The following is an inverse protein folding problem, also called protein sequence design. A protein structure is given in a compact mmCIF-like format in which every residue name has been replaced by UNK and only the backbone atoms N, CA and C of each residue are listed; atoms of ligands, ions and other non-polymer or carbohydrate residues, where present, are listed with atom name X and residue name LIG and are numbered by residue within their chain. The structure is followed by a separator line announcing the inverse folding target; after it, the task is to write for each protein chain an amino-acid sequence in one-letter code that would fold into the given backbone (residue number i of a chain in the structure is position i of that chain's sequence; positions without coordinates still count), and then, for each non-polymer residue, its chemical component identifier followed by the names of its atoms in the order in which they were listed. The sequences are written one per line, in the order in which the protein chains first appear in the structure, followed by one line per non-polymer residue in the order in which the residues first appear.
data_IF_433247260639
#
_entry.id   IF_433247260639
#
_cell.length_a   1.000
_cell.length_b   1.000
_cell.length_c   1.000
_cell.angle_alpha   90.00
_cell.angle_beta   90.00
_cell.angle_gamma   90.00
#
_symmetry.space_group_name_H-M   'P 1'
#
loop_
_entity.id
_entity.type
_entity.pdbx_description
1 polymer ?
#
# COMPACT_ATOMS: atom_id res chain seq x y z
N UNK A 1 27.70 -16.96 12.30
CA UNK A 1 26.87 -16.23 12.09
C UNK A 1 26.98 -15.64 10.71
N UNK A 2 26.30 -16.46 10.08
CA UNK A 2 26.40 -15.90 8.51
C UNK A 2 25.78 -14.80 8.00
N UNK A 3 25.73 -13.66 8.65
CA UNK A 3 25.18 -12.32 7.80
C UNK A 3 23.24 -12.33 7.65
N UNK A 4 23.03 -13.43 7.85
CA UNK A 4 21.16 -13.66 7.69
C UNK A 4 21.22 -12.60 8.76
N UNK A 5 20.32 -11.51 8.68
CA UNK A 5 19.52 -10.37 9.28
C UNK A 5 18.56 -10.81 9.42
N UNK A 6 18.39 -11.41 10.97
CA UNK A 6 16.76 -11.69 11.59
C UNK A 6 16.02 -10.70 11.38
N UNK A 7 15.05 -10.13 11.17
CA UNK A 7 14.22 -9.40 11.39
C UNK A 7 14.20 -9.45 13.44
N UNK A 8 14.36 -8.26 14.09
CA UNK A 8 14.16 -7.76 15.52
C UNK A 8 13.20 -8.28 16.47
N UNK A 9 13.58 -9.67 17.35
CA UNK A 9 13.26 -10.30 18.23
C UNK A 9 11.53 -9.13 18.25
N UNK A 10 10.75 -9.73 19.19
CA UNK A 10 10.01 -8.59 19.78
C UNK A 10 10.23 -8.32 21.14
N UNK A 11 9.97 -6.98 21.55
CA UNK A 11 10.97 -5.84 22.71
C UNK A 11 10.21 -6.43 23.37
N UNK A 12 10.59 -6.73 24.85
CA UNK A 12 9.42 -7.17 26.13
C UNK A 12 9.88 -6.48 27.23
N UNK A 13 9.01 -5.66 28.03
CA UNK A 13 9.33 -5.16 28.96
C UNK A 13 8.81 -5.59 30.14
N UNK A 14 9.36 -5.70 31.46
CA UNK A 14 8.69 -6.48 32.50
C UNK A 14 7.90 -5.16 33.27
N UNK A 15 6.57 -5.69 33.07
CA UNK A 15 5.58 -4.55 33.93
C UNK A 15 5.16 -5.23 35.29
N UNK A 16 4.46 -5.32 36.90
CA UNK A 16 4.36 -5.98 37.69
C UNK A 16 4.51 -7.28 37.59
N UNK A 17 5.94 -7.43 37.37
CA UNK A 17 6.58 -8.92 37.78
C UNK A 17 5.91 -9.48 36.70
N UNK A 18 5.38 -9.48 35.12
CA UNK A 18 5.35 -10.14 33.96
C UNK A 18 5.59 -9.11 32.78
N UNK A 19 6.26 -10.38 31.84
CA UNK A 19 6.89 -9.68 30.41
C UNK A 19 5.84 -9.62 29.47
N UNK A 20 5.46 -8.29 29.09
CA UNK A 20 4.78 -7.58 28.26
C UNK A 20 5.59 -7.36 26.69
N UNK A 21 4.83 -7.72 25.83
CA UNK A 21 5.38 -6.86 24.48
C UNK A 21 5.48 -5.51 24.38
N UNK A 22 6.04 -4.81 24.15
CA UNK A 22 6.79 -3.11 23.85
C UNK A 22 6.27 -3.12 23.13
N UNK A 23 5.02 -2.19 22.60
CA UNK A 23 4.87 -1.51 21.35
C UNK A 23 5.81 -0.83 20.58
N UNK A 24 6.26 0.54 21.59
CA UNK A 24 7.29 1.58 21.41
C UNK A 24 8.27 1.54 22.15
N UNK A 25 9.02 1.95 21.51
CA UNK A 25 10.81 1.93 22.48
C UNK A 25 11.39 3.35 22.28
N UNK A 26 11.50 3.85 23.35
CA UNK A 26 12.20 5.29 23.58
C UNK A 26 13.49 5.16 23.75
N UNK A 27 14.75 6.35 23.39
CA UNK A 27 15.56 6.41 24.05
C UNK A 27 15.61 7.81 24.05
N UNK A 28 16.87 8.47 25.23
CA UNK A 28 16.79 9.67 25.43
C UNK A 28 17.85 10.28 24.99
N UNK A 29 18.06 11.32 24.07
CA UNK A 29 18.79 11.66 23.27
C UNK A 29 18.97 13.36 23.79
N UNK A 30 20.50 13.37 23.80
CA UNK A 30 20.38 15.36 23.62
C UNK A 30 18.97 16.23 24.79
N UNK A 31 18.62 15.21 25.74
CA UNK A 31 17.74 15.92 27.00
C UNK A 31 16.01 15.52 26.16
N UNK A 32 16.36 14.99 24.90
CA UNK A 32 14.38 14.61 23.90
C UNK A 32 14.44 13.09 24.30
N UNK A 33 13.34 12.51 23.89
CA UNK A 33 12.84 11.29 23.76
C UNK A 33 12.69 11.23 22.48
N UNK A 34 13.49 9.65 21.59
CA UNK A 34 13.19 9.92 20.45
C UNK A 34 12.53 8.40 20.25
N UNK A 35 11.81 7.95 19.34
CA UNK A 35 11.29 6.49 19.04
C UNK A 35 12.30 6.27 18.31
N UNK A 36 12.67 4.87 18.92
CA UNK A 36 13.72 3.79 18.29
C UNK A 36 13.29 2.43 17.52
N UNK A 37 11.92 2.22 18.19
CA UNK A 37 11.68 1.20 17.70
C UNK A 37 9.75 1.23 17.84
N UNK A 38 8.95 0.72 16.80
CA UNK A 38 7.96 0.78 16.94
C UNK A 38 7.12 -0.59 16.06
N UNK A 39 5.95 -1.06 16.66
CA UNK A 39 5.14 -1.99 16.22
C UNK A 39 3.82 -1.29 16.41
N UNK A 40 3.30 -2.04 14.40
CA UNK A 40 2.14 -1.63 14.08
C UNK A 40 1.27 -2.79 13.92
N UNK A 41 0.24 -2.86 14.08
CA UNK A 41 -0.93 -4.00 13.53
C UNK A 41 -1.93 -3.28 12.70
N UNK A 42 -2.34 -3.96 11.35
CA UNK A 42 -3.79 -3.45 10.71
C UNK A 42 -4.27 -4.72 10.59
N UNK A 43 -5.72 -4.63 11.50
CA UNK A 43 -6.00 -5.79 12.02
C UNK A 43 -7.77 -5.84 11.40
N UNK A 44 -8.06 -4.30 10.79
CA UNK A 44 -8.98 -4.24 9.71
C UNK A 44 -9.01 -3.96 8.09
N UNK A 45 -10.18 -4.64 7.16
CA UNK A 45 -9.74 -3.86 5.94
C UNK A 45 -10.10 -2.31 5.78
N UNK A 46 -9.63 -1.59 4.97
CA UNK A 46 -9.12 -0.54 4.78
C UNK A 46 -8.87 0.86 3.65
N UNK A 47 -9.24 1.42 3.03
CA UNK A 47 -8.59 2.02 1.88
C UNK A 47 -7.74 3.35 2.42
N UNK A 48 -6.62 3.03 0.89
CA UNK A 48 -6.06 4.52 0.29
C UNK A 48 -5.38 4.60 2.18
N UNK A 49 -4.64 3.53 2.56
CA UNK A 49 -3.72 3.19 3.90
C UNK A 49 -2.16 4.21 3.79
N UNK A 50 -2.00 5.04 4.92
CA UNK A 50 -0.71 5.47 4.72
C UNK A 50 -0.11 4.77 5.76
N UNK A 51 0.89 4.14 6.45
CA UNK A 51 0.87 3.15 7.47
C UNK A 51 2.05 4.68 8.34
N UNK A 52 2.82 5.46 7.60
CA UNK A 52 3.47 6.77 8.06
C UNK A 52 2.62 7.32 8.98
N UNK A 53 1.64 7.51 8.71
CA UNK A 53 0.47 8.48 9.23
C UNK A 53 -0.49 7.77 10.61
N UNK A 54 -0.53 6.37 9.82
CA UNK A 54 -1.04 5.20 11.22
C UNK A 54 -0.06 5.36 12.19
N UNK A 55 1.16 5.14 12.01
CA UNK A 55 2.02 5.11 12.92
C UNK A 55 2.24 6.56 13.96
N UNK A 56 1.63 7.55 13.72
CA UNK A 56 1.86 9.31 14.76
C UNK A 56 2.79 10.08 13.67
N UNK A 57 3.33 10.07 12.46
CA UNK A 57 4.05 10.64 11.91
C UNK A 57 5.61 10.72 12.38
N UNK A 58 6.27 9.61 13.01
CA UNK A 58 7.50 10.07 13.60
C UNK A 58 8.49 10.47 13.09
N UNK A 59 9.21 11.29 13.81
CA UNK A 59 10.24 12.77 13.37
C UNK A 59 11.21 12.06 13.37
N UNK A 60 11.96 10.89 14.04
CA UNK A 60 13.43 11.00 13.79
C UNK A 60 13.60 9.09 13.41
N UNK A 61 14.29 9.02 12.76
CA UNK A 61 14.84 7.52 12.36
C UNK A 61 13.98 6.57 13.23
N UNK A 62 13.62 5.19 12.93
CA UNK A 62 13.25 4.05 13.42
C UNK A 62 13.08 2.63 13.01
N UNK A 63 12.79 1.86 13.89
CA UNK A 63 13.02 0.16 13.10
C UNK A 63 11.32 0.10 13.65
N UNK A 64 10.39 -0.02 12.20
CA UNK A 64 9.27 -0.18 12.23
C UNK A 64 9.05 -1.35 12.08
N UNK A 65 8.04 -2.50 12.63
CA UNK A 65 7.54 -3.86 11.98
C UNK A 65 6.06 -3.43 12.34
N UNK A 66 5.84 -3.71 10.88
CA UNK A 66 4.59 -3.47 9.96
C UNK A 66 3.68 -4.63 9.63
N UNK A 67 2.42 -5.35 10.41
CA UNK A 67 2.00 -6.41 10.22
C UNK A 67 0.36 -6.42 9.46
N UNK A 68 0.07 -6.89 8.30
CA UNK A 68 -0.85 -6.71 8.39
C UNK A 68 -1.75 -8.13 8.54
N UNK A 69 -3.11 -8.44 9.26
CA UNK A 69 -3.25 -9.44 9.86
C UNK A 69 -3.60 -10.04 8.70
N UNK A 70 -3.86 -11.64 8.50
CA UNK A 70 -4.72 -12.51 7.56
C UNK A 70 -6.13 -11.89 7.14
N UNK A 71 -6.35 -12.59 5.74
CA UNK A 71 -8.12 -11.84 5.76
C UNK A 71 -8.31 -10.21 5.32
N UNK A 72 -7.01 -9.70 5.29
CA UNK A 72 -7.60 -7.85 5.00
C UNK A 72 -7.18 -7.75 3.75
N UNK A 73 -8.56 -7.06 3.55
CA UNK A 73 -8.31 -5.87 1.72
C UNK A 73 -7.74 -4.74 2.19
N UNK A 74 -7.51 -4.27 1.39
CA UNK A 74 -6.84 -3.00 1.18
C UNK A 74 -6.73 -2.30 0.14
N UNK A 75 -7.97 -1.84 -0.50
CA UNK A 75 -8.17 -1.38 -1.62
C UNK A 75 -7.74 0.57 -2.19
N UNK A 76 -7.44 0.67 -3.28
CA UNK A 76 -7.12 2.01 -3.50
C UNK A 76 -8.65 2.99 -4.26
N UNK A 77 -8.95 3.54 -3.56
CA UNK A 77 -10.08 4.47 -4.26
C UNK A 77 -10.29 5.18 -5.24
N UNK A 78 -9.19 5.61 -5.69
CA UNK A 78 -9.15 5.80 -7.08
C UNK A 78 -7.49 5.73 -7.59
N UNK A 79 -7.69 5.99 -8.94
CA UNK A 79 -6.18 5.71 -9.74
C UNK A 79 -4.59 6.46 -9.16
N UNK A 80 -4.73 7.66 -8.55
CA UNK A 80 -3.94 8.66 -8.24
C UNK A 80 -2.95 7.84 -7.03
N UNK A 81 -4.30 7.37 -6.30
CA UNK A 81 -4.07 7.02 -4.88
C UNK A 81 -3.23 5.82 -4.54
N UNK A 82 -2.47 5.49 -4.44
CA UNK A 82 -2.09 3.90 -3.54
C UNK A 82 -3.03 3.19 -2.50
N UNK A 83 -2.95 1.84 -2.70
CA UNK A 83 -3.65 0.96 -2.17
C UNK A 83 -3.07 1.13 -0.44
N UNK A 84 -1.85 0.92 -0.36
CA UNK A 84 -0.86 1.17 0.50
C UNK A 84 0.21 1.94 0.38
N UNK A 85 0.34 2.98 1.31
CA UNK A 85 1.55 4.13 1.03
C UNK A 85 2.54 3.51 2.32
N UNK A 86 3.50 3.18 2.15
CA UNK A 86 4.54 3.13 3.33
C UNK A 86 4.93 4.28 4.12
N UNK A 87 4.68 5.90 2.76
CA UNK A 87 4.74 7.15 3.82
C UNK A 87 6.21 7.80 3.81
N UNK A 88 6.37 8.80 4.02
CA UNK A 88 7.26 9.70 4.11
C UNK A 88 7.85 9.55 5.54
N UNK A 89 8.54 8.08 6.01
CA UNK A 89 9.40 7.84 7.05
C UNK A 89 10.97 8.85 7.13
N UNK A 90 11.27 9.10 8.29
CA UNK A 90 12.88 9.59 7.92
C UNK A 90 13.87 8.61 7.78
N UNK A 91 14.73 9.41 6.76
CA UNK A 91 16.15 8.66 6.20
C UNK A 91 16.91 7.89 7.28
N UNK A 92 17.21 6.93 6.82
CA UNK A 92 17.60 5.66 7.58
C UNK A 92 16.64 4.73 8.60
N UNK A 93 16.12 5.51 8.52
CA UNK A 93 14.20 3.64 9.14
C UNK A 93 14.71 2.72 8.49
N UNK A 94 14.12 1.74 9.29
CA UNK A 94 14.12 0.51 8.72
C UNK A 94 12.76 -0.14 8.71
N UNK A 95 12.20 -0.52 7.77
CA UNK A 95 10.69 -0.84 7.98
C UNK A 95 10.40 -2.16 7.44
N UNK A 96 10.15 -3.19 8.27
CA UNK A 96 9.76 -4.38 8.06
C UNK A 96 8.18 -4.69 8.01
N UNK A 97 7.74 -4.64 6.87
CA UNK A 97 5.80 -5.38 6.65
C UNK A 97 6.14 -6.55 6.37
N UNK A 98 4.93 -7.61 7.18
CA UNK A 98 4.79 -8.63 6.74
C UNK A 98 3.32 -8.55 6.70
N UNK A 99 2.37 -9.33 5.43
CA UNK A 99 1.11 -9.42 4.69
C UNK A 99 0.74 -10.49 5.26
N UNK A 100 -0.22 -10.67 5.66
CA UNK A 100 -1.23 -12.18 5.94
C UNK A 100 -1.10 -12.67 4.93
N UNK A 101 -1.86 -13.76 4.95
CA UNK A 101 -2.55 -14.64 4.15
C UNK A 101 -3.42 -14.96 3.17
N UNK A 102 -4.05 -14.72 2.33
CA UNK A 102 -5.49 -14.19 1.96
C UNK A 102 -5.63 -13.01 2.28
N UNK A 103 -4.49 -11.95 2.27
CA UNK A 103 -5.11 -10.58 2.48
C UNK A 103 -4.26 -9.80 0.71
N UNK A 104 -5.37 -8.66 0.59
CA UNK A 104 -5.47 -8.56 -0.72
C UNK A 104 -5.09 -6.45 -0.50
N UNK A 105 -4.18 -6.09 -1.77
CA UNK A 105 -3.41 -5.03 -1.66
C UNK A 105 -3.51 -4.67 -2.76
N UNK A 106 -4.78 -3.94 -3.54
CA UNK A 106 -5.21 -3.84 -4.47
C UNK A 106 -5.06 -2.56 -5.30
N UNK A 107 -4.50 -2.16 -6.21
CA UNK A 107 -4.70 -0.67 -6.73
C UNK A 107 -5.59 -0.79 -7.91
N UNK A 108 -6.34 0.74 -7.87
CA UNK A 108 -7.94 0.77 -8.73
C UNK A 108 -7.54 0.59 -10.20
N UNK A 109 -8.83 -0.23 -10.56
CA UNK A 109 -8.46 -0.01 -12.08
C UNK A 109 -8.77 1.02 -12.63
N UNK A 110 -8.50 1.06 -13.60
CA UNK A 110 -8.13 2.19 -15.11
C UNK A 110 -9.71 2.29 -15.46
N UNK A 111 -10.71 3.46 -15.91
CA UNK A 111 -11.88 3.74 -16.53
C UNK A 111 -11.66 3.48 -17.81
N UNK A 112 -12.72 2.87 -18.81
CA UNK A 112 -12.69 2.46 -20.15
C UNK A 112 -12.21 3.99 -20.69
N UNK A 113 -11.98 4.38 -21.59
CA UNK A 113 -11.73 4.93 -22.98
C UNK A 113 -13.44 4.93 -23.79
N UNK A 114 -13.80 6.34 -24.05
CA UNK A 114 -15.17 6.55 -24.65
C UNK A 114 -14.88 5.92 -26.40
N UNK A 115 -16.31 5.45 -26.36
CA UNK A 115 -15.97 5.28 -28.41
C UNK A 115 -15.87 6.20 -29.00
N UNK A 116 -15.93 6.49 -30.38
CA UNK A 116 -16.48 7.39 -31.12
C UNK A 116 -17.63 7.86 -31.31
N UNK A 117 -17.88 8.80 -31.10
CA UNK A 117 -19.77 9.36 -31.31
C UNK A 117 -20.25 9.04 -33.02
N UNK A 118 -21.44 9.30 -33.39
CA UNK A 118 -21.80 8.98 -34.43
C UNK A 118 -21.22 10.15 -35.92
N UNK A 119 -20.59 11.12 -35.41
CA UNK A 119 -19.91 12.09 -36.19
C UNK A 119 -18.66 12.03 -36.54
N UNK A 120 -17.83 10.58 -35.96
CA UNK A 120 -16.70 10.25 -36.56
C UNK A 120 -15.27 10.87 -35.07
N UNK A 121 -15.61 11.62 -34.26
CA UNK A 121 -14.58 11.46 -33.37
C UNK A 121 -13.65 10.83 -33.34
N UNK A 122 -12.36 10.75 -32.63
CA UNK A 122 -11.75 9.94 -32.47
C UNK A 122 -11.97 8.87 -30.82
N UNK A 123 -11.99 7.84 -30.99
CA UNK A 123 -11.86 6.97 -29.59
C UNK A 123 -10.88 7.61 -28.80
N UNK A 124 -11.67 7.57 -27.32
CA UNK A 124 -10.05 7.53 -26.76
C UNK A 124 -9.51 6.85 -25.51
N UNK A 125 -8.57 6.97 -25.66
CA UNK A 125 -7.61 5.41 -23.96
C UNK A 125 -8.26 5.70 -23.20
N UNK A 126 -8.40 4.38 -22.79
CA UNK A 126 -8.53 4.22 -21.21
C UNK A 126 -7.08 4.29 -20.41
N UNK A 127 -8.12 5.21 -19.08
CA UNK A 127 -6.52 5.40 -18.05
C UNK A 127 -5.98 4.15 -17.76
N UNK A 128 -4.77 4.42 -17.30
CA UNK A 128 -4.04 3.45 -16.24
C UNK A 128 -4.64 2.66 -14.79
N UNK A 129 -4.13 1.91 -14.78
CA UNK A 129 -4.61 1.40 -13.48
C UNK A 129 -4.21 2.09 -12.27
N UNK A 130 -4.58 1.89 -10.88
CA UNK A 130 -3.60 2.39 -9.80
C UNK A 130 -2.85 1.74 -9.36
N UNK A 131 -2.09 2.09 -8.44
CA UNK A 131 -1.16 1.55 -7.59
C UNK A 131 -1.46 0.97 -6.47
N UNK A 132 -0.82 -0.32 -6.27
CA UNK A 132 -1.14 -1.20 -5.17
C UNK A 132 -0.48 -0.70 -4.01
N UNK A 133 1.00 -0.62 -3.64
CA UNK A 133 2.15 -0.68 -3.14
C UNK A 133 2.94 0.48 -3.62
N UNK A 134 3.44 1.51 -2.57
CA UNK A 134 4.32 2.84 -2.81
C UNK A 134 5.12 2.99 -1.46
N UNK A 135 6.08 3.07 -1.92
CA UNK A 135 7.42 3.22 -0.95
C UNK A 135 8.31 4.14 -1.51
N UNK A 136 9.02 4.96 -0.56
CA UNK A 136 10.06 5.96 -1.14
C UNK A 136 11.29 5.66 -0.17
N UNK A 137 11.56 4.47 0.41
CA UNK A 137 12.50 4.20 1.02
C UNK A 137 12.57 2.29 1.04
N UNK A 138 13.99 2.14 0.92
CA UNK A 138 13.87 0.71 0.39
C UNK A 138 13.09 0.00 2.05
N UNK A 139 12.79 -1.28 1.91
CA UNK A 139 11.58 -2.10 2.97
C UNK A 139 11.62 -3.56 2.61
N UNK A 140 11.84 -4.38 3.96
CA UNK A 140 11.80 -5.39 3.75
C UNK A 140 10.42 -6.25 3.95
N UNK A 141 10.06 -6.86 2.98
CA UNK A 141 8.75 -7.41 2.91
C UNK A 141 8.60 -9.06 3.03
N UNK A 142 7.68 -9.61 3.84
CA UNK A 142 7.23 -11.29 3.76
C UNK A 142 5.96 -11.00 3.44
N UNK A 143 5.78 -11.31 2.41
CA UNK A 143 4.58 -11.35 1.92
C UNK A 143 3.87 -12.73 1.61
N UNK A 144 2.74 -13.07 2.22
CA UNK A 144 1.84 -14.43 2.50
C UNK A 144 0.76 -14.08 1.53
N UNK A 145 0.25 -12.62 1.34
CA UNK A 145 -0.71 -12.76 0.88
C UNK A 145 -0.52 -12.16 -1.04
N UNK A 146 -1.51 -10.87 -1.59
CA UNK A 146 -1.26 -10.62 -2.67
C UNK A 146 -1.30 -8.75 -2.97
N UNK A 147 -0.52 -8.76 -3.63
CA UNK A 147 -0.06 -7.34 -4.07
C UNK A 147 -0.41 -7.29 -5.67
N UNK A 148 -1.44 -6.43 -6.14
CA UNK A 148 -1.92 -6.26 -7.43
C UNK A 148 -2.49 -5.23 -7.82
N UNK A 149 -1.35 -4.30 -9.00
CA UNK A 149 -2.11 -3.09 -9.22
C UNK A 149 -2.79 -3.05 -10.05
N UNK A 150 -3.76 -1.52 -9.87
CA UNK A 150 -5.38 -1.47 -10.86
C UNK A 150 -4.41 -2.31 -12.38
N UNK A 151 -5.34 -3.02 -13.14
CA UNK A 151 -5.89 -3.07 -14.80
C UNK A 151 -6.32 -1.47 -15.14
N UNK A 152 -5.19 -1.57 -16.46
CA UNK A 152 -5.50 -0.47 -17.35
C UNK A 152 -6.73 -0.53 -18.02
N UNK A 153 -7.70 0.51 -17.73
CA UNK A 153 -8.88 0.58 -19.20
C UNK A 153 -8.71 0.54 -20.54
N UNK A 154 -9.79 -0.04 -21.08
CA UNK A 154 -9.88 -0.58 -23.08
C UNK A 154 -9.64 0.76 -23.24
N UNK A 155 -9.48 1.14 -24.37
CA UNK A 155 -9.83 1.99 -25.18
C UNK A 155 -11.43 1.77 -25.85
N UNK A 156 -11.68 3.18 -26.34
CA UNK A 156 -12.90 2.96 -26.98
C UNK A 156 -12.99 2.89 -28.15
N UNK A 157 -14.25 1.95 -29.34
CA UNK A 157 -13.93 1.22 -30.18
C UNK A 157 -14.35 2.42 -31.35
N UNK A 158 -14.25 2.26 -32.07
CA UNK A 158 -14.09 3.56 -33.30
C UNK A 158 -15.20 2.96 -33.85
N UNK A 159 -15.81 3.94 -34.57
CA UNK A 159 -17.24 3.83 -35.04
C UNK A 159 -17.00 3.93 -36.82
N UNK A 160 -17.55 3.05 -38.00
CA UNK A 160 -17.55 3.57 -39.02
C UNK A 160 -18.59 3.84 -39.60
N UNK A 161 -18.42 5.27 -40.11
CA UNK A 161 -19.25 5.80 -40.77
C UNK A 161 -21.14 4.99 -41.41
N UNK A 162 -20.90 4.43 -41.17
CA UNK A 162 -22.81 3.84 -41.09
C UNK A 162 -23.45 3.33 -39.92
N UNK A 163 -24.33 3.98 -39.23
CA UNK A 163 -25.77 3.21 -38.87
C UNK A 163 -25.43 2.29 -37.48
N UNK A 164 -24.32 2.09 -37.18
CA UNK A 164 -24.11 1.34 -35.89
C UNK A 164 -23.40 1.69 -34.60
N UNK A 165 -23.82 1.54 -33.70
CA UNK A 165 -23.43 2.71 -32.32
C UNK A 165 -22.09 2.07 -32.02
N UNK A 166 -21.11 3.15 -31.85
CA UNK A 166 -19.98 2.09 -31.09
C UNK A 166 -19.89 1.97 -29.75
N UNK A 167 -19.16 0.66 -29.59
CA UNK A 167 -19.22 0.11 -28.72
C UNK A 167 -18.23 0.90 -27.59
N UNK A 168 -18.38 0.46 -25.95
CA UNK A 168 -17.82 1.10 -24.85
C UNK A 168 -16.46 0.43 -25.06
N UNK A 169 -15.26 1.07 -24.74
CA UNK A 169 -14.40 -0.26 -24.40
C UNK A 169 -14.43 -0.51 -22.65
N UNK A 170 -14.08 -2.33 -23.24
CA UNK A 170 -13.82 -1.83 -21.45
C UNK A 170 -12.52 -2.39 -20.51
N UNK A 171 -13.55 -1.85 -19.24
CA UNK A 171 -12.37 -1.83 -18.02
C UNK A 171 -11.31 -2.86 -18.09
N UNK A 172 -10.04 -3.17 -17.77
CA UNK A 172 -9.38 -3.71 -17.50
C UNK A 172 -9.41 -4.52 -15.79
N UNK A 173 -9.74 -5.75 -15.42
CA UNK A 173 -9.66 -6.20 -14.38
C UNK A 173 -8.47 -5.97 -13.60
N UNK A 174 -7.65 -5.59 -12.42
CA UNK A 174 -6.37 -5.73 -12.03
C UNK A 174 -6.58 -6.75 -10.98
#
# INVERSE_FOLDING_TARGET
NNGIWVPPQKIHAKQSGIWKEANNVYIKDGGAWKLLYSTYNLTTSSNDVNLYTAMGSPTTALTAIITIDDNIDIASTNILTPALDIGAFPADSIIYLTIGSNTYITGRGGTGGHGSDSEGGNPQAGTPGGTALKTSLPIFITNNGTIGGGGGGGGGGGSRRVYYAAGNGGGGAG
#
